data_IF_588364573049
#
_entry.id   IF_588364573049
#
_cell.length_a   1.000
_cell.length_b   1.000
_cell.length_c   1.000
_cell.angle_alpha   90.00
_cell.angle_beta   90.00
_cell.angle_gamma   90.00
#
_symmetry.space_group_name_H-M   'P 1'
#
loop_
_entity.id
_entity.type
_entity.pdbx_description
1 polymer ?
#
# COMPACT_ATOMS: atom_id res chain seq x y z
N UNK A 1 46.62 8.80 -29.86
CA UNK A 1 45.98 7.73 -30.89
C UNK A 1 46.04 6.76 -30.38
N UNK A 2 47.18 5.95 -29.51
CA UNK A 2 46.85 4.22 -29.09
C UNK A 2 46.17 4.21 -27.61
N UNK A 3 46.36 5.44 -27.17
CA UNK A 3 45.60 5.34 -25.44
C UNK A 3 44.00 5.42 -25.66
N UNK A 4 43.73 6.48 -26.63
CA UNK A 4 42.32 6.57 -26.58
C UNK A 4 41.45 5.43 -27.06
N UNK A 5 42.38 4.20 -28.20
CA UNK A 5 42.08 3.18 -28.83
C UNK A 5 41.47 2.25 -27.65
N UNK A 6 42.43 2.15 -26.38
CA UNK A 6 41.70 1.35 -25.68
C UNK A 6 41.03 1.62 -24.73
N UNK A 7 40.84 3.11 -24.50
CA UNK A 7 39.82 3.51 -23.64
C UNK A 7 38.60 3.06 -23.95
N UNK A 8 38.53 3.46 -25.34
CA UNK A 8 37.17 3.35 -25.88
C UNK A 8 37.06 1.87 -26.40
N UNK A 9 37.63 0.91 -26.33
CA UNK A 9 37.35 -0.81 -26.07
C UNK A 9 36.99 -0.89 -24.66
N UNK A 10 37.77 -0.49 -23.79
CA UNK A 10 37.57 -0.85 -22.33
C UNK A 10 35.73 -0.28 -22.11
N UNK A 11 35.66 0.89 -22.33
CA UNK A 11 34.28 1.64 -21.79
C UNK A 11 33.12 0.79 -23.17
N UNK A 12 33.78 -0.18 -24.31
CA UNK A 12 32.70 -0.61 -24.89
C UNK A 12 32.31 -1.74 -24.09
N UNK A 13 33.14 -2.54 -23.74
CA UNK A 13 33.21 -3.64 -22.94
C UNK A 13 32.71 -3.68 -21.74
N UNK A 14 33.12 -2.84 -20.80
CA UNK A 14 32.26 -2.34 -19.89
C UNK A 14 30.73 -2.48 -19.72
N UNK A 15 30.37 -1.57 -21.12
CA UNK A 15 28.27 -1.15 -21.36
C UNK A 15 27.85 -2.02 -21.77
N UNK A 16 28.46 -2.91 -22.72
CA UNK A 16 27.94 -3.93 -23.91
C UNK A 16 27.90 -5.05 -23.40
N UNK A 17 28.30 -5.59 -21.65
CA UNK A 17 28.09 -6.75 -21.08
C UNK A 17 26.89 -7.26 -21.72
N UNK A 18 26.33 -8.65 -21.86
CA UNK A 18 25.76 -9.40 -21.69
C UNK A 18 24.40 -9.41 -20.57
N UNK A 19 23.58 -9.27 -20.22
CA UNK A 19 22.81 -10.22 -19.46
C UNK A 19 22.01 -11.13 -19.31
N UNK A 20 22.28 -12.07 -18.14
CA UNK A 20 21.52 -13.26 -18.46
C UNK A 20 19.80 -12.89 -17.95
N UNK A 21 19.21 -13.70 -19.06
CA UNK A 21 17.33 -13.66 -18.36
C UNK A 21 16.42 -13.84 -17.15
N UNK A 22 16.02 -12.64 -17.15
CA UNK A 22 15.30 -12.59 -15.58
C UNK A 22 14.60 -13.85 -15.60
N UNK A 23 14.13 -14.13 -14.19
CA UNK A 23 12.92 -15.78 -13.87
C UNK A 23 11.79 -15.12 -14.42
N UNK A 24 11.41 -16.23 -14.71
CA UNK A 24 9.63 -16.49 -15.74
C UNK A 24 8.76 -15.87 -14.89
N UNK A 25 8.69 -15.43 -13.68
CA UNK A 25 7.69 -14.93 -12.75
C UNK A 25 7.95 -13.21 -12.43
N UNK A 26 8.79 -12.89 -13.15
CA UNK A 26 9.51 -11.50 -12.60
C UNK A 26 8.52 -10.48 -13.56
N UNK A 27 7.04 -9.63 -12.71
CA UNK A 27 6.91 -8.41 -12.84
C UNK A 27 7.09 -7.38 -13.30
N UNK A 28 6.98 -7.01 -14.83
CA UNK A 28 7.19 -5.95 -15.91
C UNK A 28 7.09 -4.85 -15.63
N UNK A 29 8.01 -3.01 -15.20
CA UNK A 29 7.46 -2.08 -14.19
C UNK A 29 6.69 -2.24 -15.14
N UNK A 30 5.17 -1.49 -15.19
CA UNK A 30 4.22 -0.65 -15.98
C UNK A 30 3.61 0.14 -15.03
N UNK A 31 3.32 1.34 -15.56
CA UNK A 31 2.68 2.68 -15.32
C UNK A 31 1.12 2.33 -15.61
N UNK A 32 0.43 3.23 -14.92
CA UNK A 32 -1.20 3.24 -15.30
C UNK A 32 -1.51 4.14 -16.59
N UNK A 33 -1.93 3.81 -17.82
CA UNK A 33 -2.27 4.20 -19.09
C UNK A 33 -3.10 5.45 -18.93
N UNK A 34 -3.00 6.63 -18.91
CA UNK A 34 -4.38 7.54 -18.45
C UNK A 34 -5.45 7.58 -20.07
N UNK A 35 -4.17 7.08 -21.58
CA UNK A 35 -4.86 7.41 -22.77
C UNK A 35 -6.07 5.86 -22.80
N UNK A 36 -5.78 5.00 -22.45
CA UNK A 36 -6.28 3.42 -22.73
C UNK A 36 -7.84 3.37 -21.54
N UNK A 37 -8.35 4.82 -20.88
CA UNK A 37 -9.20 5.34 -20.62
C UNK A 37 -10.32 5.85 -21.40
N UNK A 38 -10.43 5.24 -22.49
CA UNK A 38 -12.07 5.65 -23.05
C UNK A 38 -12.51 4.74 -24.36
N UNK A 39 -12.91 3.42 -23.23
CA UNK A 39 -14.20 3.27 -24.10
C UNK A 39 -15.55 3.53 -24.40
N UNK A 40 -15.34 4.79 -24.02
CA UNK A 40 -16.56 5.80 -24.16
C UNK A 40 -16.07 6.94 -24.54
N UNK A 41 -16.59 7.01 -25.81
CA UNK A 41 -16.27 8.67 -26.72
C UNK A 41 -16.76 9.60 -25.74
N UNK A 42 -15.94 10.41 -24.70
CA UNK A 42 -16.38 11.65 -23.82
C UNK A 42 -16.03 11.81 -22.49
N UNK A 43 -15.24 10.37 -21.89
CA UNK A 43 -15.65 10.50 -20.47
C UNK A 43 -13.83 10.86 -19.85
N UNK A 44 -13.85 11.94 -19.53
CA UNK A 44 -11.99 12.49 -18.95
C UNK A 44 -12.17 11.56 -17.66
N UNK A 45 -13.05 10.68 -17.26
CA UNK A 45 -13.13 10.37 -16.04
C UNK A 45 -11.89 9.09 -15.87
N UNK A 46 -10.82 9.57 -15.24
CA UNK A 46 -10.05 8.80 -14.43
C UNK A 46 -10.23 7.49 -13.47
N UNK A 47 -10.06 6.70 -13.29
CA UNK A 47 -10.34 5.31 -13.11
C UNK A 47 -9.24 5.08 -11.98
N UNK A 48 -9.65 5.70 -10.70
CA UNK A 48 -8.90 5.71 -9.45
C UNK A 48 -8.33 4.46 -8.99
N UNK A 49 -9.81 3.39 -9.35
CA UNK A 49 -8.74 1.68 -8.65
C UNK A 49 -7.82 1.47 -9.93
N UNK A 50 -7.84 1.37 -10.73
CA UNK A 50 -6.92 1.23 -12.10
C UNK A 50 -5.70 1.71 -11.84
N UNK A 51 -5.97 3.10 -11.37
CA UNK A 51 -4.62 3.82 -11.20
C UNK A 51 -3.83 3.32 -9.84
N UNK A 52 -4.34 2.77 -8.76
CA UNK A 52 -3.86 2.72 -7.11
C UNK A 52 -3.14 0.87 -7.63
N UNK A 53 -4.19 0.21 -8.61
CA UNK A 53 -3.82 -1.11 -8.94
C UNK A 53 -2.08 -1.29 -9.18
N UNK A 54 -2.22 0.09 -10.49
CA UNK A 54 -0.68 -0.22 -11.07
C UNK A 54 -0.11 0.39 -10.54
N UNK A 55 -0.07 0.44 -9.60
CA UNK A 55 1.06 0.55 -8.02
C UNK A 55 2.11 -0.93 -7.58
N UNK A 56 1.28 -1.66 -7.72
CA UNK A 56 2.25 -3.06 -7.87
C UNK A 56 3.32 -2.95 -8.64
N UNK A 57 3.26 -2.78 -10.26
CA UNK A 57 3.95 -2.24 -11.32
C UNK A 57 4.83 -1.18 -11.46
N UNK A 58 4.56 -0.06 -10.69
CA UNK A 58 5.00 1.26 -10.88
C UNK A 58 6.17 1.69 -10.36
N UNK A 59 6.98 0.53 -9.08
CA UNK A 59 8.36 0.44 -8.54
C UNK A 59 8.31 1.21 -7.41
N UNK A 60 9.56 1.45 -7.10
CA UNK A 60 9.85 1.76 -5.41
C UNK A 60 8.68 1.72 -4.66
N UNK A 61 8.41 3.35 -3.79
CA UNK A 61 7.15 2.91 -2.94
C UNK A 61 5.92 3.02 -3.34
N UNK A 62 5.44 3.37 -4.93
CA UNK A 62 4.55 2.49 -5.16
C UNK A 62 4.30 1.62 -5.23
N UNK A 63 5.08 0.01 -5.43
CA UNK A 63 4.98 -1.21 -5.22
C UNK A 63 5.01 -1.13 -3.80
N UNK A 64 5.28 -0.90 -2.76
CA UNK A 64 5.41 -0.96 -1.31
C UNK A 64 4.21 -0.93 -0.36
N UNK A 65 3.48 0.47 -1.41
CA UNK A 65 2.03 0.49 -1.15
C UNK A 65 1.23 -0.54 -1.62
N UNK A 66 1.35 -0.91 -2.78
CA UNK A 66 0.63 -1.70 -3.09
C UNK A 66 0.49 -3.38 -2.53
N UNK A 67 1.86 -3.21 -2.20
CA UNK A 67 2.22 -4.39 -1.06
C UNK A 67 1.16 -4.66 -0.14
N UNK A 68 1.22 -2.92 0.22
CA UNK A 68 0.65 -3.31 1.94
C UNK A 68 -1.24 -2.70 1.63
N UNK A 69 -1.24 -2.94 0.45
CA UNK A 69 -2.89 -3.11 0.33
C UNK A 69 -3.28 -4.60 0.49
N UNK A 70 -2.04 -5.73 -0.44
CA UNK A 70 -2.40 -6.93 -0.40
C UNK A 70 -2.17 -7.36 1.12
N UNK A 71 -1.58 -7.05 1.97
CA UNK A 71 -1.36 -7.98 3.26
C UNK A 71 -2.66 -6.98 4.10
N UNK A 72 -3.27 -6.10 3.77
CA UNK A 72 -4.33 -5.91 4.47
C UNK A 72 -5.59 -6.20 4.55
N UNK A 73 -5.98 -6.46 2.88
CA UNK A 73 -6.74 -7.27 2.60
C UNK A 73 -6.80 -8.83 2.87
N UNK A 74 -5.58 -9.23 3.04
CA UNK A 74 -5.28 -10.68 3.32
C UNK A 74 -5.50 -10.48 4.74
N UNK A 75 -5.42 -10.06 5.73
CA UNK A 75 -5.49 -9.71 7.11
C UNK A 75 -7.48 -9.94 7.44
N UNK A 76 -7.97 -9.01 6.41
CA UNK A 76 -9.58 -8.70 6.17
C UNK A 76 -10.28 -10.09 6.06
N UNK A 77 -9.04 -10.94 4.81
CA UNK A 77 -9.59 -11.93 4.49
C UNK A 77 -9.10 -13.30 5.40
N UNK A 78 -8.60 -13.11 6.29
CA UNK A 78 -7.63 -14.15 7.01
C UNK A 78 -8.85 -15.43 7.49
N UNK A 79 -8.72 -16.39 7.75
CA UNK A 79 -9.24 -17.47 7.84
C UNK A 79 -7.75 -18.93 8.83
N UNK A 80 -8.91 -19.20 9.76
CA UNK A 80 -7.77 -20.62 10.42
C UNK A 80 -7.66 -21.50 9.70
N UNK A 81 -7.06 -21.81 9.72
CA UNK A 81 -7.07 -23.70 8.55
C UNK A 81 -7.70 -24.43 9.03
N UNK A 82 -8.40 -25.68 7.67
CA UNK A 82 -9.46 -26.11 8.14
C UNK A 82 -8.86 -27.49 8.81
N UNK A 83 -8.15 -27.47 9.29
CA UNK A 83 -7.88 -28.70 10.29
C UNK A 83 -8.04 -28.49 12.01
N UNK A 84 -8.64 -26.85 11.99
CA UNK A 84 -8.97 -26.10 13.38
C UNK A 84 -9.92 -26.07 13.34
N UNK A 85 -11.12 -26.42 12.01
CA UNK A 85 -12.55 -26.57 12.36
C UNK A 85 -13.14 -27.82 11.86
N UNK A 86 -12.84 -28.87 12.80
CA UNK A 86 -13.13 -29.99 13.60
C UNK A 86 -14.85 -29.36 13.99
N UNK A 87 -15.79 -29.21 13.30
CA UNK A 87 -17.20 -29.44 13.75
C UNK A 87 -17.79 -28.07 14.32
N UNK A 88 -17.48 -26.70 14.18
CA UNK A 88 -17.53 -25.75 14.42
C UNK A 88 -17.58 -24.53 13.76
N UNK A 89 -19.15 -23.87 13.57
CA UNK A 89 -19.43 -22.43 12.40
C UNK A 89 -18.26 -21.39 12.82
N UNK A 90 -18.08 -20.97 12.21
CA UNK A 90 -16.89 -19.86 12.54
C UNK A 90 -17.75 -18.52 14.12
N UNK A 91 -17.05 -18.35 14.67
CA UNK A 91 -17.25 -17.41 15.92
C UNK A 91 -16.62 -16.49 15.42
N UNK A 92 -17.17 -15.56 15.46
CA UNK A 92 -16.16 -13.60 15.13
C UNK A 92 -14.87 -13.79 16.13
N UNK A 93 -14.50 -14.78 16.98
CA UNK A 93 -13.05 -14.67 17.47
C UNK A 93 -12.74 -15.43 16.88
N UNK A 94 -13.04 -16.26 15.94
CA UNK A 94 -11.99 -16.82 15.16
C UNK A 94 -11.24 -16.53 13.66
N UNK A 95 -11.61 -14.81 13.87
CA UNK A 95 -10.79 -14.04 12.78
C UNK A 95 -9.48 -13.31 13.05
N UNK A 96 -8.70 -13.05 12.31
CA UNK A 96 -7.32 -12.24 12.32
C UNK A 96 -7.96 -11.03 13.13
N UNK A 97 -7.02 -11.38 14.79
CA UNK A 97 -6.66 -10.28 15.89
C UNK A 97 -5.89 -8.79 15.07
N UNK A 98 -6.62 -7.82 14.68
CA UNK A 98 -6.23 -6.55 13.75
C UNK A 98 -5.74 -5.72 15.16
N UNK A 99 -4.47 -5.62 14.89
CA UNK A 99 -3.66 -4.34 16.46
C UNK A 99 -3.44 -3.13 15.12
N UNK A 100 -3.91 -1.90 15.27
CA UNK A 100 -3.99 -1.06 15.27
C UNK A 100 -2.98 0.30 15.67
N UNK A 101 -1.84 0.22 15.55
CA UNK A 101 -0.93 1.79 16.03
C UNK A 101 -1.01 2.93 15.17
N UNK A 102 -0.29 4.10 16.10
CA UNK A 102 -0.59 5.24 15.67
C UNK A 102 0.09 6.21 16.17
N UNK A 103 0.81 7.37 16.13
CA UNK A 103 1.48 8.63 16.55
C UNK A 103 0.19 9.47 17.01
N UNK A 104 0.51 10.52 18.19
CA UNK A 104 -0.66 11.46 18.22
C UNK A 104 -0.51 12.64 17.23
N UNK A 105 -0.04 12.83 16.31
CA UNK A 105 0.41 13.71 15.12
C UNK A 105 -0.89 13.76 14.08
N UNK A 106 -1.24 12.37 14.31
CA UNK A 106 -2.25 11.68 13.27
C UNK A 106 -3.78 11.83 13.35
N UNK A 107 -3.89 12.12 14.65
CA UNK A 107 -5.27 12.21 15.60
C UNK A 107 -5.04 14.26 15.20
N UNK A 108 -3.89 14.64 15.67
CA UNK A 108 -4.11 16.06 14.77
C UNK A 108 -4.54 16.20 13.87
N UNK A 109 -3.73 15.89 12.55
CA UNK A 109 -4.05 15.91 11.74
C UNK A 109 -6.04 15.13 10.95
N UNK A 110 -6.29 15.17 9.50
CA UNK A 110 -7.49 14.97 9.18
C UNK A 110 -7.52 13.20 8.95
N UNK A 111 -6.13 12.31 9.62
CA UNK A 111 -6.12 10.65 9.56
C UNK A 111 -6.88 10.29 10.65
N UNK A 112 -7.48 11.21 11.35
CA UNK A 112 -8.20 10.99 12.58
C UNK A 112 -10.06 10.46 12.17
N UNK A 113 -10.14 11.44 11.29
CA UNK A 113 -11.69 10.46 10.58
C UNK A 113 -11.68 9.33 9.77
N UNK A 114 -10.24 8.93 8.80
CA UNK A 114 -9.68 7.63 8.44
C UNK A 114 -10.31 6.60 10.09
N UNK A 115 -9.06 6.87 11.52
CA UNK A 115 -8.82 5.80 12.46
C UNK A 115 -10.29 5.73 12.94
N UNK A 116 -11.35 6.78 13.17
CA UNK A 116 -11.82 7.10 13.61
C UNK A 116 -13.49 6.08 12.82
N UNK A 117 -13.24 5.74 11.63
CA UNK A 117 -14.63 5.15 10.27
C UNK A 117 -14.19 3.70 10.77
N UNK A 118 -12.43 2.92 10.47
CA UNK A 118 -12.26 2.03 11.38
C UNK A 118 -12.53 1.48 12.70
N UNK A 119 -12.60 2.08 13.66
CA UNK A 119 -13.02 1.93 15.45
C UNK A 119 -14.18 1.77 15.03
N UNK A 120 -14.99 2.40 14.36
CA UNK A 120 -16.30 2.65 14.65
C UNK A 120 -17.16 1.71 13.83
N UNK A 121 -16.57 1.08 12.76
CA UNK A 121 -17.31 0.02 11.85
C UNK A 121 -16.77 -1.47 12.68
N UNK A 122 -15.75 -1.50 13.60
CA UNK A 122 -15.10 -2.83 14.06
C UNK A 122 -14.15 -3.51 13.59
N UNK A 123 -13.56 -2.50 12.31
CA UNK A 123 -12.85 -2.99 11.30
C UNK A 123 -11.09 -3.48 12.04
N UNK A 124 -10.95 -2.98 13.30
CA UNK A 124 -9.83 -3.35 14.24
C UNK A 124 -9.91 -4.02 16.02
N UNK A 125 -9.51 -4.50 16.46
CA UNK A 125 -9.56 -5.19 17.73
C UNK A 125 -9.28 -4.81 18.43
N UNK A 126 -7.68 -4.31 18.37
CA UNK A 126 -7.00 -3.78 19.61
C UNK A 126 -6.29 -2.41 18.89
N UNK A 127 -6.22 -1.16 19.26
CA UNK A 127 -5.53 0.44 19.21
C UNK A 127 -4.74 0.68 20.02
N UNK A 128 -3.42 0.86 19.83
CA UNK A 128 -2.84 1.42 20.85
C UNK A 128 -1.79 3.43 20.56
N UNK A 129 -1.95 4.11 21.41
CA UNK A 129 -1.62 5.38 20.66
C UNK A 129 -0.99 6.04 22.12
N UNK A 130 -0.45 6.98 21.44
CA UNK A 130 0.31 8.22 23.03
C UNK A 130 -0.75 8.41 23.40
N UNK A 131 -0.64 9.41 24.53
CA UNK A 131 -1.45 10.33 25.47
C UNK A 131 -2.34 11.06 24.82
N UNK A 132 -1.04 11.63 23.70
CA UNK A 132 -1.55 12.78 22.80
C UNK A 132 -2.78 12.59 21.66
N UNK A 133 -2.20 10.79 21.15
CA UNK A 133 -3.72 10.74 20.22
C UNK A 133 -4.92 10.29 21.12
N UNK A 134 -5.26 10.35 22.15
CA UNK A 134 -6.43 10.13 23.24
C UNK A 134 -7.05 11.83 23.21
N UNK A 135 -5.83 12.58 24.30
CA UNK A 135 -6.88 13.72 24.45
C UNK A 135 -6.85 14.67 23.37
N UNK A 136 -6.19 14.34 22.07
CA UNK A 136 -6.83 15.41 20.74
C UNK A 136 -8.24 14.56 20.09
N UNK A 137 -8.10 13.54 20.44
CA UNK A 137 -9.41 13.27 19.89
C UNK A 137 -10.77 13.85 20.47
N UNK A 138 -10.32 13.64 21.84
CA UNK A 138 -11.48 14.67 23.25
C UNK A 138 -11.60 16.35 22.85
N UNK A 139 -10.31 17.19 22.71
CA UNK A 139 -10.50 17.85 22.36
C UNK A 139 -10.62 18.33 20.87
N UNK A 140 -10.84 18.11 20.05
CA UNK A 140 -11.56 17.71 18.62
C UNK A 140 -13.18 17.84 18.92
N UNK A 141 -13.75 17.53 19.77
CA UNK A 141 -14.94 17.50 20.14
C UNK A 141 -15.33 18.84 20.45
N UNK A 142 -14.56 18.93 21.42
CA UNK A 142 -14.83 20.56 22.17
C UNK A 142 -14.44 21.51 21.19
N UNK A 143 -13.94 21.51 20.40
CA UNK A 143 -13.28 22.61 19.57
C UNK A 143 -12.58 22.18 18.35
N UNK A 144 -12.23 23.03 17.52
CA UNK A 144 -11.81 22.33 16.07
C UNK A 144 -10.13 23.22 16.36
N UNK A 145 -9.18 22.12 15.37
CA UNK A 145 -8.08 22.55 15.57
C UNK A 145 -8.12 23.15 13.85
N UNK A 146 -6.80 23.96 13.31
CA UNK A 146 -6.80 24.81 12.18
C UNK A 146 -5.68 24.66 11.67
N UNK A 147 -5.29 24.68 10.22
CA UNK A 147 -3.94 24.76 9.30
C UNK A 147 -3.86 26.03 9.60
N UNK A 148 -2.28 25.74 9.89
CA UNK A 148 -1.56 27.35 9.98
C UNK A 148 -0.43 27.18 8.29
#
# INVERSE_FOLDING_TARGET
MAVENDSMKNATYAVLVKSSAPPEFTDVVKGHDFVEVSGEKGSNDVNYNKLLQSYLSSGFQATNFGLAVKIVEQMIQWMPPNESLEDKSMSPDDRCTIFLGYTSNLISSGVRETIRFLVQHKMVDVVVTTAGGVEEDLIKCLGSTYLG
#
